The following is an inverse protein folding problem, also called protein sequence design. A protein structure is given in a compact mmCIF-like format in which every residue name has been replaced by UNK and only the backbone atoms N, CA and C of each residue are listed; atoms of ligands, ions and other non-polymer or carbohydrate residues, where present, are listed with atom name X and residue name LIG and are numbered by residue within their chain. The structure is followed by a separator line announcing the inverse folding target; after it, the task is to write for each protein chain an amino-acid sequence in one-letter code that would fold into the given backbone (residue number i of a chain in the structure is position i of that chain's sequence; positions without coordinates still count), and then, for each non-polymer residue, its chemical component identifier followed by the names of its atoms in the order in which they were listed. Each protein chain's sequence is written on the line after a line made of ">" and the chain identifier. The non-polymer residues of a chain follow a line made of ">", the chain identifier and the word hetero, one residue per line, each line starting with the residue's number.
data_IF_844656571174
#
_entry.id   IF_844656571174
#
_cell.length_a   1.000
_cell.length_b   1.000
_cell.length_c   1.000
_cell.angle_alpha   90.00
_cell.angle_beta   90.00
_cell.angle_gamma   90.00
#
_symmetry.space_group_name_H-M   'P 1'
#
loop_
_entity.id
_entity.type
_entity.pdbx_description
1 polymer ?
#
# COMPACT_ATOMS: atom_id res chain seq x y z
N UNK A 1 0.89 -22.09 -8.43
CA UNK A 1 2.10 -21.19 -8.71
C UNK A 1 3.71 -21.91 -8.10
N UNK A 2 4.20 -22.02 -9.14
CA UNK A 2 5.18 -23.10 -9.18
C UNK A 2 6.23 -23.06 -8.58
N UNK A 3 6.72 -23.87 -7.49
CA UNK A 3 7.78 -22.86 -6.15
C UNK A 3 9.33 -23.36 -6.89
N UNK A 4 9.62 -23.37 -8.14
CA UNK A 4 11.04 -23.76 -8.58
C UNK A 4 12.05 -22.97 -8.54
N UNK A 5 11.90 -21.24 -7.83
CA UNK A 5 12.35 -20.35 -7.71
C UNK A 5 12.81 -20.33 -6.49
N UNK A 6 13.79 -20.52 -5.95
CA UNK A 6 14.41 -20.12 -4.87
C UNK A 6 14.52 -19.32 -4.17
N UNK A 7 13.69 -19.12 -2.73
CA UNK A 7 13.98 -17.82 -2.04
C UNK A 7 13.63 -17.81 -0.49
N UNK A 8 14.18 -16.82 0.20
CA UNK A 8 14.17 -16.81 1.48
C UNK A 8 13.06 -16.62 1.61
N UNK A 9 12.38 -17.21 1.89
CA UNK A 9 10.63 -17.09 2.54
C UNK A 9 10.66 -16.72 3.95
N UNK A 10 10.07 -15.73 4.36
CA UNK A 10 9.57 -14.97 5.49
C UNK A 10 8.07 -15.34 6.35
N UNK A 11 7.31 -15.38 5.69
CA UNK A 11 6.18 -15.71 6.31
C UNK A 11 5.31 -16.48 4.80
N UNK A 12 4.43 -17.12 4.35
CA UNK A 12 3.23 -17.70 3.90
C UNK A 12 2.25 -18.01 4.33
N UNK A 13 1.10 -17.47 4.18
CA UNK A 13 -0.20 -17.71 4.17
C UNK A 13 -1.01 -18.72 2.92
N UNK A 14 -2.35 -18.77 3.30
CA UNK A 14 -2.68 -19.26 2.04
C UNK A 14 -3.05 -18.31 1.19
N UNK A 15 -3.08 -16.70 1.12
CA UNK A 15 -2.98 -15.41 -0.16
C UNK A 15 -2.00 -14.97 -0.11
N UNK A 16 -0.99 -14.88 0.74
CA UNK A 16 0.21 -13.97 0.39
C UNK A 16 1.49 -14.50 0.90
N UNK A 17 2.55 -14.39 0.16
CA UNK A 17 3.98 -15.16 0.05
C UNK A 17 5.11 -13.11 0.55
N UNK A 18 5.77 -13.56 1.89
CA UNK A 18 6.78 -12.67 1.78
C UNK A 18 7.98 -12.98 2.05
N UNK A 19 8.90 -12.46 1.54
CA UNK A 19 10.28 -12.95 0.94
C UNK A 19 11.60 -12.03 1.14
N UNK A 20 12.49 -12.24 0.96
CA UNK A 20 13.47 -11.17 1.16
C UNK A 20 14.02 -10.93 -0.58
N UNK A 21 14.15 -9.66 -0.46
CA UNK A 21 14.78 -9.11 -1.75
C UNK A 21 15.67 -9.63 -1.82
N UNK A 22 16.49 -9.64 -3.47
CA UNK A 22 17.44 -10.26 -4.03
C UNK A 22 18.48 -9.02 -4.13
N UNK A 23 18.19 -7.56 -3.94
CA UNK A 23 19.07 -6.33 -4.31
C UNK A 23 18.19 -5.69 -3.02
N UNK A 24 18.65 -6.21 -1.86
CA UNK A 24 17.58 -4.51 -0.54
C UNK A 24 18.65 -4.06 -0.85
N UNK A 25 17.56 -2.39 -0.33
CA UNK A 25 17.74 -1.35 -0.72
C UNK A 25 18.61 -1.10 0.95
N UNK A 26 18.03 -1.82 1.57
CA UNK A 26 18.20 -1.10 3.32
C UNK A 26 18.01 -3.11 3.93
N UNK A 27 18.88 -2.97 5.06
CA UNK A 27 18.56 -3.94 5.88
C UNK A 27 16.70 -4.74 6.40
N UNK A 28 16.56 -5.76 5.84
CA UNK A 28 15.95 -6.19 5.85
C UNK A 28 14.33 -5.93 4.71
N UNK A 29 14.80 -5.25 4.11
CA UNK A 29 13.95 -5.53 2.99
C UNK A 29 13.53 -6.61 2.68
N UNK A 30 11.99 -6.81 2.16
CA UNK A 30 11.45 -7.72 1.86
C UNK A 30 10.00 -7.63 1.17
N UNK A 31 10.17 -8.03 -0.51
CA UNK A 31 9.02 -8.00 -1.26
C UNK A 31 7.49 -9.32 -0.34
N UNK A 32 6.55 -8.48 -0.16
CA UNK A 32 4.89 -8.95 -0.06
C UNK A 32 4.00 -9.26 -1.24
N UNK A 33 4.17 -10.40 -2.04
CA UNK A 33 3.57 -10.73 -2.77
C UNK A 33 1.73 -11.41 -2.54
N UNK A 34 0.70 -11.08 -3.51
CA UNK A 34 -0.39 -12.26 -3.28
C UNK A 34 0.32 -13.46 -4.23
N UNK A 35 -0.95 -14.41 -4.02
CA UNK A 35 -0.85 -15.66 -4.56
C UNK A 35 -1.56 -15.58 -5.57
N UNK A 36 -2.42 -14.56 -6.00
CA UNK A 36 -3.18 -14.05 -6.83
C UNK A 36 -2.67 -13.21 -7.84
N UNK A 37 -2.86 -13.82 -9.10
CA UNK A 37 -1.98 -13.23 -10.60
C UNK A 37 -2.99 -12.09 -10.61
N UNK A 38 -2.20 -10.70 -10.43
CA UNK A 38 -2.66 -9.67 -11.24
C UNK A 38 -1.45 -8.92 -11.30
N UNK A 39 -1.52 -7.59 -12.60
CA UNK A 39 -0.58 -7.02 -12.93
C UNK A 39 -0.43 -5.84 -12.31
N UNK A 40 -1.34 -5.06 -11.80
CA UNK A 40 -1.98 -4.19 -10.57
C UNK A 40 -2.36 -4.66 -9.51
N UNK A 41 -2.12 -4.05 -8.40
CA UNK A 41 -3.45 -3.83 -7.60
C UNK A 41 -4.74 -4.02 -7.49
N UNK A 42 -5.20 -3.27 -8.32
CA UNK A 42 -6.25 -2.58 -8.23
C UNK A 42 -7.24 -3.77 -9.59
N UNK A 43 -6.57 -4.98 -9.70
CA UNK A 43 -6.50 -6.20 -10.46
C UNK A 43 -6.90 -7.41 -9.47
N UNK A 44 -6.51 -7.57 -8.43
CA UNK A 44 -6.51 -8.04 -7.68
C UNK A 44 -8.38 -8.27 -6.46
N UNK A 45 -8.69 -9.04 -6.43
CA UNK A 45 -9.81 -8.84 -5.42
C UNK A 45 -9.72 -9.04 -4.45
N UNK A 46 -10.12 -7.88 -3.75
CA UNK A 46 -10.07 -7.75 -2.38
C UNK A 46 -9.60 -8.55 -1.57
N UNK A 47 -10.65 -9.63 -1.67
CA UNK A 47 -10.40 -10.77 -0.48
C UNK A 47 -8.77 -11.61 -0.51
N UNK A 48 -8.06 -11.13 -1.76
CA UNK A 48 -6.54 -11.73 -1.72
C UNK A 48 -6.02 -10.63 -1.29
N UNK A 49 -6.55 -9.52 -0.73
CA UNK A 49 -5.91 -8.11 -0.74
C UNK A 49 -5.95 -8.44 0.94
N UNK A 50 -6.05 -8.78 1.60
CA UNK A 50 -6.63 -8.78 3.03
C UNK A 50 -5.52 -8.73 4.12
N UNK A 51 -4.36 -9.46 3.82
CA UNK A 51 -3.59 -10.07 4.05
C UNK A 51 -1.98 -9.10 4.18
N UNK A 52 -2.53 -7.72 3.09
CA UNK A 52 -1.21 -6.85 2.31
C UNK A 52 -2.07 -5.59 3.02
N UNK A 53 -3.27 -5.36 2.94
CA UNK A 53 -3.57 -4.29 3.16
C UNK A 53 -4.33 -3.70 4.26
N UNK A 54 -3.94 -2.49 4.78
CA UNK A 54 -5.32 -2.46 5.75
C UNK A 54 -6.43 -2.23 5.18
N UNK A 55 -7.49 -3.09 5.89
CA UNK A 55 -8.60 -3.30 5.47
C UNK A 55 -9.43 -1.49 5.07
N UNK A 56 -10.13 -0.98 4.48
CA UNK A 56 -10.86 0.17 4.36
C UNK A 56 -11.87 0.30 5.77
N UNK A 57 -12.29 0.66 6.69
CA UNK A 57 -13.04 0.42 7.25
C UNK A 57 -14.63 1.00 6.41
N UNK A 58 -14.44 1.63 5.04
CA UNK A 58 -15.65 1.92 4.35
C UNK A 58 -15.48 2.11 3.18
N UNK A 59 -16.17 2.24 2.05
CA UNK A 59 -15.75 2.81 0.58
C UNK A 59 -15.15 4.28 0.50
N UNK A 60 -15.34 4.80 1.37
CA UNK A 60 -14.93 6.25 0.95
C UNK A 60 -13.86 6.70 2.10
N UNK A 61 -13.41 6.09 3.13
CA UNK A 61 -12.08 6.42 3.97
C UNK A 61 -11.31 5.16 4.09
N UNK A 62 -9.78 5.39 4.69
CA UNK A 62 -8.95 4.47 4.28
C UNK A 62 -7.67 4.95 3.23
N UNK A 63 -7.00 3.84 3.44
CA UNK A 63 -5.73 4.06 2.07
C UNK A 63 -6.39 3.55 0.74
N UNK A 64 -6.35 5.41 -0.05
CA UNK A 64 -6.71 5.29 -1.34
C UNK A 64 -5.66 5.88 -2.31
N UNK A 65 -5.59 4.99 -3.26
CA UNK A 65 -3.78 5.28 -4.49
C UNK A 65 -5.12 6.26 -5.17
N UNK A 66 -4.50 7.79 -4.50
CA UNK A 66 -4.62 8.90 -5.53
C UNK A 66 -4.51 9.56 -4.41
N UNK A 67 -4.02 10.97 -4.38
CA UNK A 67 -4.54 12.55 -3.34
C UNK A 67 -5.67 12.86 -3.57
N UNK A 68 -6.40 12.57 -2.63
CA UNK A 68 -7.76 12.69 -3.12
C UNK A 68 -7.67 14.68 -3.26
N UNK A 69 -7.88 15.18 -4.38
CA UNK A 69 -8.16 16.76 -4.22
C UNK A 69 -9.20 17.06 -3.57
N UNK A 70 -8.94 17.99 -2.05
CA UNK A 70 -9.72 18.35 -1.29
C UNK A 70 -10.93 19.69 -2.22
N UNK A 71 -12.19 19.33 -2.22
CA UNK A 71 -12.46 20.52 -2.78
C UNK A 71 -12.10 21.82 -1.83
N UNK A 72 -11.09 22.73 -2.49
CA UNK A 72 -10.89 23.61 -1.93
C UNK A 72 -11.04 25.05 -2.66
N UNK A 73 -11.64 25.91 -1.73
CA UNK A 73 -11.81 27.65 -2.13
C UNK A 73 -10.86 28.51 -1.78
N UNK A 74 -10.43 29.72 -1.90
CA UNK A 74 -9.75 30.78 -2.09
C UNK A 74 -9.43 31.18 -0.77
N UNK A 75 -10.24 30.97 0.68
CA UNK A 75 -10.95 31.26 1.51
C UNK A 75 -10.24 30.33 2.73
N UNK A 76 -10.62 28.85 2.19
CA UNK A 76 -9.69 27.75 3.15
C UNK A 76 -8.38 27.99 2.69
N UNK A 77 -7.48 27.75 1.38
CA UNK A 77 -6.05 27.82 1.11
C UNK A 77 -5.45 29.14 1.93
N UNK A 78 -6.38 30.24 2.03
CA UNK A 78 -5.49 31.29 2.77
C UNK A 78 -5.23 30.90 4.61
N UNK A 79 -6.53 30.38 5.05
CA UNK A 79 -6.45 30.27 6.13
C UNK A 79 -5.22 28.62 6.83
N UNK A 80 -5.23 28.06 5.61
CA UNK A 80 -3.91 27.09 5.83
C UNK A 80 -2.67 27.79 5.56
N UNK A 81 -2.91 28.52 4.31
CA UNK A 81 -1.31 29.15 4.97
C UNK A 81 -1.03 30.22 5.72
N UNK A 82 -1.73 30.52 6.98
CA UNK A 82 -1.35 31.23 7.79
C UNK A 82 -1.47 30.33 9.09
N UNK A 83 -1.92 29.30 9.33
CA UNK A 83 -1.56 27.77 10.28
C UNK A 83 0.11 27.57 9.62
N UNK A 84 0.06 27.46 8.26
CA UNK A 84 1.23 27.12 7.82
C UNK A 84 2.59 27.92 8.53
N UNK A 85 2.38 28.64 8.07
CA UNK A 85 3.81 30.16 8.51
C UNK A 85 3.68 30.03 9.74
N UNK A 86 2.50 29.86 10.67
CA UNK A 86 2.58 30.04 12.34
C UNK A 86 3.79 28.81 12.62
N UNK A 87 3.58 27.69 12.37
CA UNK A 87 4.22 26.64 12.36
C UNK A 87 5.67 26.79 12.10
N UNK A 88 5.89 27.09 11.36
CA UNK A 88 7.53 27.27 10.83
C UNK A 88 8.16 28.93 11.33
#
# INVERSE_FOLDING_TARGET
>A
MSSDIPCFKLVETEKTLAFLDINPLSRGHALVIPKFHGEKLTDIPDEHLSDILIPKPNPEEGLVIGWPQQATDMDKLKALFEDIKSKV
#
